data_IF_700307482597
#
_entry.id   IF_700307482597
#
_cell.length_a   1.000
_cell.length_b   1.000
_cell.length_c   1.000
_cell.angle_alpha   90.00
_cell.angle_beta   90.00
_cell.angle_gamma   90.00
#
_symmetry.space_group_name_H-M   'P 1'
#
loop_
_entity.id
_entity.type
_entity.pdbx_description
1 polymer ?
#
# COMPACT_ATOMS: atom_id res chain seq x y z
N UNK A 1 8.01 -33.18 -13.90
CA UNK A 1 8.69 -33.97 -12.71
C UNK A 1 9.85 -34.36 -13.49
N UNK A 2 10.31 -34.80 -14.15
CA UNK A 2 11.30 -35.74 -14.76
C UNK A 2 12.28 -35.03 -15.19
N UNK A 3 12.23 -33.93 -15.96
CA UNK A 3 12.99 -33.20 -16.83
C UNK A 3 14.14 -31.98 -16.33
N UNK A 4 14.54 -31.98 -14.87
CA UNK A 4 15.68 -31.25 -14.28
C UNK A 4 16.68 -32.32 -13.90
N UNK A 5 17.39 -32.56 -15.31
CA UNK A 5 18.47 -33.48 -15.44
C UNK A 5 20.04 -32.10 -14.67
N UNK A 6 21.10 -32.78 -14.34
CA UNK A 6 21.90 -31.72 -14.11
C UNK A 6 22.30 -30.97 -15.38
N UNK A 7 22.08 -31.81 -16.66
CA UNK A 7 22.92 -30.98 -17.60
C UNK A 7 21.62 -30.12 -18.18
N UNK A 8 20.35 -30.07 -18.27
CA UNK A 8 19.29 -29.39 -18.50
C UNK A 8 19.39 -28.60 -17.83
N UNK A 9 19.03 -28.32 -16.58
CA UNK A 9 19.34 -27.42 -15.63
C UNK A 9 20.84 -26.51 -15.99
N UNK A 10 22.00 -26.67 -16.10
CA UNK A 10 23.20 -26.05 -15.93
C UNK A 10 22.95 -25.30 -17.82
N UNK A 11 22.46 -25.88 -18.78
CA UNK A 11 21.90 -25.12 -20.05
C UNK A 11 20.77 -24.29 -19.68
N UNK A 12 20.13 -24.30 -19.42
CA UNK A 12 19.25 -23.39 -19.10
C UNK A 12 20.03 -22.33 -17.87
N UNK A 13 20.38 -22.48 -16.83
CA UNK A 13 21.51 -21.36 -16.10
C UNK A 13 22.21 -20.48 -17.15
N UNK A 14 23.03 -21.39 -17.87
CA UNK A 14 23.75 -20.76 -18.70
C UNK A 14 23.29 -19.88 -19.94
N UNK A 15 21.78 -20.05 -20.37
CA UNK A 15 21.22 -19.00 -21.36
C UNK A 15 20.69 -18.32 -20.50
N UNK A 16 20.37 -18.42 -19.27
CA UNK A 16 20.03 -17.15 -18.85
C UNK A 16 21.05 -16.13 -18.05
N UNK A 17 22.35 -16.40 -17.89
CA UNK A 17 23.03 -16.02 -17.58
C UNK A 17 23.59 -15.10 -18.79
N UNK A 18 23.22 -15.84 -19.80
CA UNK A 18 23.61 -14.66 -21.08
C UNK A 18 23.04 -13.54 -21.28
N UNK A 19 21.89 -13.36 -20.77
CA UNK A 19 20.11 -12.22 -21.45
C UNK A 19 21.25 -11.23 -20.61
N UNK A 20 20.66 -9.94 -21.71
CA UNK A 20 20.94 -8.67 -21.33
C UNK A 20 19.63 -8.19 -21.15
N UNK A 21 18.97 -7.09 -20.45
CA UNK A 21 19.30 -7.43 -18.88
C UNK A 21 18.95 -8.72 -18.71
N UNK A 22 19.89 -9.47 -17.32
CA UNK A 22 20.35 -10.66 -17.09
C UNK A 22 18.67 -10.63 -16.22
N UNK A 23 18.25 -11.91 -16.38
CA UNK A 23 16.80 -12.32 -15.58
C UNK A 23 17.18 -13.06 -14.04
N UNK A 24 17.61 -12.06 -13.46
CA UNK A 24 17.85 -12.85 -11.96
C UNK A 24 16.86 -13.52 -11.08
N UNK A 25 15.60 -13.35 -11.54
CA UNK A 25 14.56 -13.51 -11.14
C UNK A 25 14.63 -15.20 -11.62
N UNK A 26 14.67 -15.18 -12.81
CA UNK A 26 14.54 -16.87 -13.22
C UNK A 26 15.73 -17.88 -12.58
N UNK A 27 17.31 -16.81 -12.75
CA UNK A 27 18.46 -17.59 -12.62
C UNK A 27 18.07 -18.34 -10.66
N UNK A 28 17.61 -16.86 -10.10
CA UNK A 28 17.50 -17.86 -8.58
C UNK A 28 16.42 -19.10 -8.53
N UNK A 29 15.36 -18.72 -9.08
CA UNK A 29 14.62 -20.26 -9.07
C UNK A 29 15.33 -21.06 -10.06
N UNK A 30 16.17 -21.13 -10.74
CA UNK A 30 16.70 -22.45 -11.09
C UNK A 30 17.76 -22.85 -10.49
N UNK A 31 18.44 -21.72 -9.27
CA UNK A 31 19.62 -22.21 -8.56
C UNK A 31 18.94 -22.73 -7.53
N UNK A 32 17.52 -22.43 -6.87
CA UNK A 32 16.88 -23.01 -5.88
C UNK A 32 17.00 -24.02 -6.25
N UNK A 33 16.03 -24.59 -7.45
CA UNK A 33 15.95 -25.92 -7.59
C UNK A 33 17.18 -26.94 -7.61
N UNK A 34 18.41 -26.35 -8.27
CA UNK A 34 19.66 -26.92 -7.81
C UNK A 34 20.04 -27.97 -6.67
N UNK A 35 20.07 -26.38 -5.80
CA UNK A 35 19.95 -26.60 -3.85
C UNK A 35 19.08 -27.64 -3.36
N UNK A 36 17.45 -27.68 -4.28
CA UNK A 36 16.90 -28.18 -3.21
C UNK A 36 17.04 -30.09 -3.83
N UNK A 37 17.39 -29.95 -4.80
CA UNK A 37 17.75 -31.47 -5.66
C UNK A 37 18.75 -31.67 -4.86
N UNK A 38 20.12 -31.05 -4.42
CA UNK A 38 21.63 -31.52 -4.41
C UNK A 38 22.08 -31.24 -5.82
N UNK A 39 22.04 -31.11 -6.46
CA UNK A 39 22.70 -31.15 -7.63
C UNK A 39 23.30 -30.19 -8.18
N UNK A 40 25.09 -30.86 -8.50
CA UNK A 40 26.42 -29.80 -8.23
C UNK A 40 26.48 -29.55 -9.71
N UNK A 41 26.21 -28.06 -9.61
CA UNK A 41 26.51 -26.90 -10.45
C UNK A 41 27.90 -27.40 -11.49
N UNK A 42 28.25 -27.74 -12.65
CA UNK A 42 29.08 -28.24 -13.35
C UNK A 42 30.37 -27.10 -13.24
N UNK A 43 31.29 -27.03 -13.58
CA UNK A 43 32.71 -27.13 -13.51
C UNK A 43 32.85 -25.49 -13.01
N UNK A 44 33.30 -24.44 -13.68
CA UNK A 44 33.12 -22.61 -13.14
C UNK A 44 31.56 -22.07 -12.76
N UNK A 45 30.35 -22.66 -13.06
CA UNK A 45 29.60 -22.24 -13.59
C UNK A 45 28.89 -21.50 -12.23
N UNK A 46 28.82 -21.99 -11.28
CA UNK A 46 28.51 -21.32 -10.15
C UNK A 46 29.63 -20.44 -9.61
N UNK A 47 30.96 -20.43 -10.05
CA UNK A 47 32.09 -19.13 -9.81
C UNK A 47 31.09 -18.14 -11.20
N UNK A 48 31.24 -18.54 -12.01
CA UNK A 48 30.44 -17.51 -13.15
C UNK A 48 29.41 -16.70 -12.80
N UNK A 49 28.32 -17.23 -12.20
CA UNK A 49 27.07 -16.68 -11.56
C UNK A 49 27.30 -15.77 -10.61
N UNK A 50 28.56 -16.49 -9.67
CA UNK A 50 28.79 -15.51 -8.65
C UNK A 50 29.42 -14.45 -9.05
N UNK A 51 30.63 -14.37 -10.09
CA UNK A 51 30.98 -12.98 -10.33
C UNK A 51 29.66 -12.29 -10.82
N UNK A 52 28.99 -12.42 -12.14
CA UNK A 52 27.87 -11.79 -12.75
C UNK A 52 26.92 -11.47 -11.96
N UNK A 53 26.71 -11.77 -10.52
CA UNK A 53 26.05 -11.21 -9.85
C UNK A 53 26.49 -10.41 -8.72
N UNK A 54 27.90 -10.41 -8.80
CA UNK A 54 28.77 -9.40 -7.94
C UNK A 54 29.18 -8.15 -9.09
N UNK A 55 29.09 -8.56 -9.77
CA UNK A 55 28.94 -7.30 -11.27
C UNK A 55 27.61 -6.53 -11.04
N UNK A 56 26.69 -7.52 -11.47
CA UNK A 56 25.29 -6.93 -11.92
C UNK A 56 24.99 -6.04 -9.86
N UNK A 57 25.33 -6.81 -9.17
CA UNK A 57 24.47 -6.40 -7.40
C UNK A 57 26.04 -5.88 -6.77
N UNK A 58 27.16 -5.51 -7.28
CA UNK A 58 28.28 -4.83 -6.27
C UNK A 58 27.43 -3.39 -6.15
N UNK A 59 28.35 -2.64 -5.22
CA UNK A 59 27.80 -1.66 -4.49
C UNK A 59 27.82 -0.51 -5.15
N UNK A 60 28.34 -0.22 -6.26
CA UNK A 60 28.48 0.95 -7.17
C UNK A 60 27.41 0.78 -8.58
N UNK A 61 27.08 -0.49 -8.82
CA UNK A 61 26.50 -0.78 -9.38
C UNK A 61 24.74 -0.99 -9.21
N UNK A 62 24.48 -1.28 -7.95
CA UNK A 62 23.51 -1.14 -6.92
C UNK A 62 23.26 0.44 -7.13
N UNK A 63 23.94 1.14 -6.33
CA UNK A 63 24.34 2.54 -6.49
C UNK A 63 23.89 3.77 -7.70
N UNK A 64 24.35 2.89 -8.92
CA UNK A 64 23.80 3.30 -10.12
C UNK A 64 22.89 2.87 -10.82
N UNK A 65 22.11 1.99 -10.51
CA UNK A 65 21.08 1.31 -11.08
C UNK A 65 19.87 1.65 -10.87
N UNK A 66 20.25 1.97 -9.24
CA UNK A 66 19.00 2.44 -8.22
C UNK A 66 19.13 3.88 -8.50
N UNK A 67 20.10 4.75 -8.32
CA UNK A 67 20.20 6.18 -9.26
C UNK A 67 19.46 6.46 -10.51
N UNK A 68 19.88 5.42 -11.31
CA UNK A 68 19.30 5.59 -12.88
C UNK A 68 17.83 5.25 -12.92
N UNK A 69 17.36 3.94 -11.87
CA UNK A 69 15.73 4.08 -11.29
C UNK A 69 14.81 5.09 -10.53
N UNK A 70 15.73 5.67 -10.02
CA UNK A 70 14.86 6.78 -9.18
C UNK A 70 14.71 8.21 -10.53
N UNK A 71 15.53 8.12 -11.13
CA UNK A 71 15.57 9.34 -12.21
C UNK A 71 14.70 8.88 -13.60
N UNK A 72 14.50 7.39 -13.66
CA UNK A 72 13.67 6.76 -14.98
C UNK A 72 12.52 5.84 -14.24
N UNK A 73 11.86 6.17 -13.00
CA UNK A 73 11.11 5.03 -11.92
C UNK A 73 9.87 4.45 -13.31
N UNK A 74 9.50 4.93 -13.95
CA UNK A 74 8.36 4.32 -15.08
C UNK A 74 9.55 3.48 -15.79
N UNK A 75 10.63 3.16 -16.06
CA UNK A 75 11.23 1.93 -16.78
C UNK A 75 11.39 0.99 -15.88
N UNK A 76 11.50 1.40 -14.88
CA UNK A 76 12.44 0.64 -13.71
C UNK A 76 11.59 -1.07 -14.18
N UNK A 77 12.20 -2.47 -13.65
CA UNK A 77 12.20 -3.70 -12.98
C UNK A 77 11.31 -3.16 -11.80
N UNK A 78 10.49 -3.95 -11.57
CA UNK A 78 9.17 -3.58 -10.11
C UNK A 78 10.20 -4.19 -8.99
N UNK A 79 11.18 -5.08 -8.86
CA UNK A 79 11.99 -5.44 -8.02
C UNK A 79 12.82 -4.40 -7.95
N UNK A 80 13.75 -3.74 -8.81
CA UNK A 80 14.71 -3.00 -8.42
C UNK A 80 13.83 -1.44 -8.03
N UNK A 81 12.71 -1.30 -8.43
CA UNK A 81 11.69 -0.53 -7.59
C UNK A 81 11.53 0.02 -6.49
N UNK A 82 10.94 -1.82 -6.26
CA UNK A 82 11.15 -1.88 -4.62
C UNK A 82 11.66 -1.54 -3.86
N UNK A 83 13.26 -2.30 -4.49
CA UNK A 83 14.68 -2.30 -3.53
C UNK A 83 15.30 -0.77 -3.60
N UNK A 84 14.96 0.20 -4.62
CA UNK A 84 15.65 1.25 -4.40
C UNK A 84 15.03 2.69 -3.75
N UNK A 85 13.38 2.53 -4.39
CA UNK A 85 12.90 3.30 -3.64
C UNK A 85 11.64 3.11 -2.80
N UNK A 86 11.47 1.81 -1.87
CA UNK A 86 10.76 1.28 -1.42
C UNK A 86 11.45 2.56 0.16
N UNK A 87 12.90 2.01 0.48
CA UNK A 87 13.13 2.15 1.79
C UNK A 87 13.07 4.09 2.06
N UNK A 88 13.51 4.44 0.89
CA UNK A 88 13.27 6.17 0.94
C UNK A 88 11.85 6.46 1.20
N UNK A 89 10.83 5.91 -0.09
CA UNK A 89 9.34 6.24 0.21
C UNK A 89 8.84 6.36 1.23
N UNK A 90 9.44 5.16 2.03
CA UNK A 90 8.66 4.30 3.55
C UNK A 90 9.22 5.34 4.42
N UNK A 91 10.08 6.10 4.48
CA UNK A 91 10.68 6.93 5.48
C UNK A 91 10.43 8.12 5.34
N UNK A 92 10.12 9.03 6.91
CA UNK A 92 9.99 10.39 6.34
C UNK A 92 11.30 11.00 5.85
N UNK A 93 12.21 10.75 5.42
CA UNK A 93 13.41 10.67 4.59
C UNK A 93 12.84 11.56 3.59
N UNK A 94 11.46 10.69 2.56
CA UNK A 94 11.35 10.40 1.58
C UNK A 94 10.08 11.64 1.11
N UNK A 95 9.80 12.18 2.36
CA UNK A 95 8.95 13.30 2.39
C UNK A 95 9.80 14.25 2.55
N UNK A 96 11.34 14.85 3.36
CA UNK A 96 11.82 15.92 3.26
C UNK A 96 12.57 15.90 1.98
N UNK A 97 12.79 14.56 1.27
CA UNK A 97 13.80 15.03 -0.12
C UNK A 97 12.74 15.61 -0.76
N UNK A 98 11.21 15.37 -0.96
CA UNK A 98 9.93 15.75 -1.72
C UNK A 98 10.11 17.04 -1.58
N UNK A 99 9.86 17.58 -0.32
CA UNK A 99 9.82 18.94 -0.13
C UNK A 99 11.15 20.14 -0.25
N UNK A 100 12.23 19.14 -0.24
CA UNK A 100 13.18 20.18 -0.50
C UNK A 100 13.53 20.30 -2.11
N UNK A 101 13.15 19.15 -2.78
CA UNK A 101 13.29 19.33 -4.53
C UNK A 101 12.54 20.28 -4.68
N UNK A 102 11.20 20.38 -4.31
CA UNK A 102 9.75 21.31 -4.67
C UNK A 102 10.49 22.72 -4.31
N UNK A 103 10.67 22.85 -3.31
CA UNK A 103 11.20 24.18 -2.74
C UNK A 103 12.82 24.54 -3.68
N UNK A 104 13.73 23.69 -3.64
CA UNK A 104 14.73 23.60 -5.04
C UNK A 104 14.19 24.01 -6.53
N UNK A 105 13.22 23.59 -6.93
CA UNK A 105 12.60 24.08 -7.33
C UNK A 105 12.04 25.33 -8.04
N UNK A 106 10.93 25.73 -6.55
CA UNK A 106 10.65 27.28 -6.46
C UNK A 106 11.86 28.22 -6.16
N UNK A 107 12.70 27.87 -5.91
CA UNK A 107 13.77 28.55 -5.74
C UNK A 107 14.85 29.47 -6.53
N UNK A 108 15.20 28.26 -7.77
CA UNK A 108 15.57 28.44 -9.02
C UNK A 108 14.67 28.47 -10.19
N UNK A 109 13.26 29.30 -9.78
CA UNK A 109 12.32 29.68 -11.02
C UNK A 109 11.80 28.50 -11.69
N UNK A 110 12.13 27.22 -11.51
CA UNK A 110 11.86 25.60 -12.28
C UNK A 110 10.44 25.42 -11.99
N UNK A 111 9.35 24.38 -12.79
CA UNK A 111 8.23 24.05 -12.64
C UNK A 111 8.19 23.03 -10.92
N UNK A 112 7.31 23.51 -10.49
CA UNK A 112 7.15 22.55 -9.76
C UNK A 112 5.90 21.43 -9.46
N UNK A 113 5.79 20.21 -9.07
CA UNK A 113 5.06 19.54 -9.35
C UNK A 113 4.43 19.69 -7.71
N UNK A 114 3.11 20.33 -8.40
CA UNK A 114 2.03 20.87 -6.75
C UNK A 114 1.45 19.50 -6.63
N UNK A 115 1.53 18.63 -7.23
CA UNK A 115 0.92 17.78 -6.39
C UNK A 115 1.88 16.64 -5.86
N UNK A 116 3.27 16.60 -6.06
CA UNK A 116 4.43 16.18 -5.09
C UNK A 116 4.46 16.72 -4.06
N UNK A 117 4.90 18.15 -4.13
CA UNK A 117 4.49 19.27 -2.78
C UNK A 117 4.04 18.39 -1.93
N UNK A 118 2.26 18.94 -2.60
CA UNK A 118 1.51 18.42 -1.80
C UNK A 118 1.16 16.75 -1.25
N UNK A 119 1.66 15.87 -1.78
CA UNK A 119 1.75 14.55 -0.87
C UNK A 119 3.12 14.56 -0.28
N UNK A 120 4.26 15.47 -0.28
CA UNK A 120 5.25 15.55 0.29
C UNK A 120 4.77 16.08 1.47
N UNK A 121 4.11 17.37 1.64
CA UNK A 121 3.91 18.29 2.82
C UNK A 121 2.71 16.74 3.82
N UNK A 122 1.80 16.26 3.10
CA UNK A 122 0.46 15.25 3.77
C UNK A 122 1.27 14.31 3.97
N UNK A 123 2.41 13.79 3.54
CA UNK A 123 3.06 12.92 4.12
C UNK A 123 3.99 13.22 5.87
N UNK A 124 4.37 14.35 5.27
CA UNK A 124 5.13 14.89 6.94
C UNK A 124 3.93 15.00 7.92
N UNK A 125 3.01 15.88 7.59
CA UNK A 125 1.71 16.00 7.85
C UNK A 125 1.23 14.82 8.86
N UNK A 126 0.96 13.53 8.25
CA UNK A 126 0.41 12.54 8.44
C UNK A 126 1.67 12.21 9.95
N UNK A 127 2.81 12.05 9.37
CA UNK A 127 3.85 11.73 10.35
C UNK A 127 3.93 12.46 11.69
N UNK A 128 3.71 13.55 11.58
CA UNK A 128 3.53 14.33 13.08
C UNK A 128 1.81 13.95 14.10
N UNK A 129 1.04 14.05 13.30
CA UNK A 129 -0.15 13.32 13.85
C UNK A 129 -0.25 11.78 14.43
N UNK A 130 0.51 11.10 13.66
CA UNK A 130 0.76 9.91 13.83
C UNK A 130 1.51 8.99 15.59
N UNK A 131 2.15 10.24 15.75
CA UNK A 131 3.49 10.20 17.29
C UNK A 131 2.24 10.02 17.90
N UNK A 132 1.07 10.99 18.37
CA UNK A 132 0.14 11.18 18.83
C UNK A 132 -1.20 9.92 19.31
N UNK A 133 -1.44 10.00 18.25
CA UNK A 133 -2.72 8.62 18.03
C UNK A 133 -2.46 7.10 17.66
N UNK A 134 -1.08 6.74 18.26
CA UNK A 134 -1.31 5.45 18.53
C UNK A 134 -1.67 4.00 17.72
N UNK A 135 -1.52 3.89 16.50
CA UNK A 135 -1.10 3.27 16.02
C UNK A 135 -2.03 2.54 14.37
N UNK A 136 -2.42 4.17 13.95
CA UNK A 136 -3.38 4.08 12.75
C UNK A 136 -2.55 5.15 12.02
N UNK A 137 -0.92 5.00 12.16
CA UNK A 137 0.25 5.82 11.61
C UNK A 137 0.71 5.12 11.00
N UNK A 138 0.92 3.94 11.01
CA UNK A 138 2.16 3.06 9.97
C UNK A 138 0.92 2.72 8.57
N UNK A 139 -0.06 1.95 8.96
CA UNK A 139 -0.90 1.94 7.88
C UNK A 139 -1.27 2.96 6.64
N UNK A 140 -1.77 4.44 7.73
CA UNK A 140 -1.45 5.70 6.47
C UNK A 140 -0.08 6.22 5.79
N UNK A 141 1.10 5.46 6.53
CA UNK A 141 2.38 5.94 6.08
C UNK A 141 2.89 4.79 4.78
N UNK A 142 2.07 3.43 5.54
CA UNK A 142 2.26 2.04 4.08
C UNK A 142 1.15 2.69 2.80
N UNK A 143 0.33 3.41 3.14
CA UNK A 143 -0.52 3.54 2.01
C UNK A 143 -0.30 5.13 1.28
N UNK A 144 0.35 6.17 1.66
CA UNK A 144 1.06 7.16 1.09
C UNK A 144 2.38 6.75 0.30
N UNK A 145 2.93 6.14 0.84
CA UNK A 145 4.30 5.38 0.49
C UNK A 145 3.91 4.68 -0.41
N UNK A 146 2.87 3.74 -0.85
CA UNK A 146 2.67 2.83 -1.60
C UNK A 146 2.22 3.72 -2.99
N UNK A 147 1.11 4.87 -2.60
CA UNK A 147 0.78 5.70 -3.62
C UNK A 147 1.74 6.63 -4.59
N UNK A 148 2.68 7.02 -3.07
CA UNK A 148 4.09 7.82 -4.31
C UNK A 148 4.54 6.91 -4.99
N UNK A 149 5.04 5.84 -4.15
CA UNK A 149 5.32 4.61 -5.23
C UNK A 149 4.92 4.48 -6.67
N UNK A 150 3.69 4.74 -6.60
CA UNK A 150 2.71 3.92 -7.54
C UNK A 150 2.40 4.80 -8.87
N UNK A 151 2.64 6.26 -8.92
CA UNK A 151 3.14 7.82 -8.85
C UNK A 151 4.41 7.43 -9.80
N UNK A 152 5.62 7.31 -9.23
CA UNK A 152 7.21 7.36 -9.36
C UNK A 152 7.12 6.22 -10.92
N UNK A 153 6.22 5.23 -10.23
CA UNK A 153 5.86 4.11 -11.27
C UNK A 153 5.37 4.40 -12.61
N UNK A 154 4.91 5.83 -12.75
CA UNK A 154 3.80 5.37 -13.89
C UNK A 154 2.54 4.59 -14.21
N UNK A 155 2.02 4.00 -12.79
CA UNK A 155 0.75 2.65 -13.00
C UNK A 155 -0.31 4.01 -12.38
N UNK A 156 -0.52 5.13 -11.85
CA UNK A 156 -1.85 5.58 -11.78
C UNK A 156 -2.54 6.17 -12.58
N UNK A 157 -3.66 5.20 -12.50
CA UNK A 157 -4.82 5.97 -13.56
C UNK A 157 -4.77 7.82 -14.01
N UNK A 158 -4.92 8.17 -15.23
CA UNK A 158 -5.24 9.60 -15.16
C UNK A 158 -6.57 10.15 -14.33
N UNK A 159 -7.16 9.03 -14.12
CA UNK A 159 -8.56 9.24 -13.57
C UNK A 159 -8.04 9.84 -11.13
N UNK A 160 -7.17 8.55 -11.46
CA UNK A 160 -7.13 8.73 -10.01
C UNK A 160 -5.69 10.11 -9.81
N UNK A 161 -5.38 10.36 -10.54
CA UNK A 161 -4.23 11.27 -10.74
C UNK A 161 -4.84 12.63 -10.74
N UNK A 162 -6.24 12.62 -11.42
CA UNK A 162 -7.21 14.31 -11.55
C UNK A 162 -7.70 13.92 -9.96
N UNK A 163 -7.97 13.09 -9.25
CA UNK A 163 -9.06 12.88 -8.52
C UNK A 163 -8.44 13.48 -7.33
N UNK A 164 -6.81 12.74 -7.34
CA UNK A 164 -6.05 13.21 -6.08
C UNK A 164 -5.43 14.66 -6.18
N UNK A 165 -4.95 15.06 -7.14
CA UNK A 165 -5.09 17.09 -7.86
C UNK A 165 -5.69 17.31 -7.28
N UNK A 166 -7.34 17.45 -7.05
CA UNK A 166 -8.10 17.75 -6.74
C UNK A 166 -8.60 17.36 -5.18
N UNK A 167 -8.54 16.62 -4.91
CA UNK A 167 -8.43 16.63 -3.38
C UNK A 167 -7.56 17.21 -2.48
N UNK A 168 -5.83 17.27 -3.13
CA UNK A 168 -4.75 17.33 -2.22
C UNK A 168 -4.88 19.07 -2.61
N UNK A 169 -5.18 19.51 -3.59
CA UNK A 169 -5.64 21.16 -3.96
C UNK A 169 -6.71 21.95 -2.42
N UNK A 170 -7.88 20.73 -2.47
CA UNK A 170 -8.46 20.89 -1.23
C UNK A 170 -8.20 21.31 0.18
N UNK A 171 -7.40 20.04 0.75
CA UNK A 171 -6.34 19.76 1.50
C UNK A 171 -5.66 20.48 2.12
N UNK A 172 -4.83 21.48 0.92
CA UNK A 172 -3.50 21.83 1.10
C UNK A 172 -3.08 23.45 -0.21
N UNK A 173 -3.48 24.52 0.95
CA UNK A 173 -3.07 25.76 0.80
C UNK A 173 -1.63 25.62 0.09
N UNK A 174 -1.41 24.97 -1.10
CA UNK A 174 -0.13 25.24 -1.94
C UNK A 174 0.63 26.62 -1.81
N UNK A 175 -0.01 27.92 -1.95
CA UNK A 175 0.41 29.26 -1.98
C UNK A 175 0.68 29.03 -0.22
N UNK A 176 0.27 28.87 0.51
CA UNK A 176 0.89 28.79 1.78
C UNK A 176 1.77 28.24 1.92
N UNK A 177 1.94 26.93 1.46
CA UNK A 177 3.28 25.92 1.39
C UNK A 177 4.20 26.40 0.86
N UNK A 178 4.26 27.15 -0.44
CA UNK A 178 5.52 27.79 -0.80
C UNK A 178 5.89 29.15 -0.34
N UNK A 179 5.56 29.88 0.28
CA UNK A 179 5.78 30.26 1.62
C UNK A 179 6.15 29.99 2.97
N UNK A 180 5.78 29.06 3.50
CA UNK A 180 6.36 28.32 4.37
C UNK A 180 7.63 28.53 4.63
N UNK A 181 8.33 28.57 5.69
CA UNK A 181 9.59 29.03 6.36
C UNK A 181 9.75 27.98 7.04
N UNK A 182 9.22 27.75 8.18
CA UNK A 182 8.96 26.23 9.22
C UNK A 182 8.00 25.63 9.33
N UNK A 183 8.03 24.71 9.80
CA UNK A 183 7.45 23.14 10.29
C UNK A 183 5.93 23.90 10.55
N UNK A 184 6.01 24.95 11.98
CA UNK A 184 4.56 25.71 12.04
C UNK A 184 3.88 26.30 10.93
N UNK A 185 4.50 26.70 10.09
CA UNK A 185 3.88 27.38 8.96
C UNK A 185 2.93 26.36 7.50
N UNK A 186 3.67 24.93 7.55
CA UNK A 186 3.26 23.91 7.14
C UNK A 186 1.98 23.49 7.71
N UNK A 187 1.90 23.42 9.16
CA UNK A 187 0.89 23.32 10.12
C UNK A 187 -0.59 24.16 9.31
N UNK A 188 -0.03 25.65 8.95
CA UNK A 188 -1.47 26.37 8.40
C UNK A 188 -1.75 26.24 7.36
N UNK A 189 -1.07 25.72 6.35
CA UNK A 189 -1.26 25.04 4.84
C UNK A 189 -2.38 24.06 5.18
N UNK A 190 -2.46 23.62 6.12
CA UNK A 190 -3.35 21.76 6.02
C UNK A 190 -4.67 22.58 6.34
N UNK A 191 -5.80 22.33 5.54
CA UNK A 191 -7.20 22.20 5.96
C UNK A 191 -7.46 21.14 6.56
N UNK A 192 -7.94 21.21 7.87
CA UNK A 192 -7.97 19.98 8.29
C UNK A 192 -9.36 19.09 8.14
N UNK A 193 -10.08 20.16 7.56
CA UNK A 193 -11.25 19.25 7.25
C UNK A 193 -11.57 18.54 5.86
N UNK A 194 -10.89 18.98 4.82
CA UNK A 194 -10.46 18.49 3.53
C UNK A 194 -9.50 17.19 3.69
N UNK A 195 -8.65 17.37 4.96
CA UNK A 195 -7.58 15.83 4.97
C UNK A 195 -8.29 14.49 5.25
N UNK A 196 -9.59 14.42 5.47
CA UNK A 196 -9.98 13.28 5.42
C UNK A 196 -10.56 12.15 4.77
N UNK A 197 -10.36 12.66 3.06
CA UNK A 197 -10.66 11.88 2.07
C UNK A 197 -9.33 11.24 1.58
N UNK A 198 -8.23 12.07 1.76
CA UNK A 198 -6.73 11.92 1.40
C UNK A 198 -6.39 10.89 2.36
N UNK A 199 -6.27 11.01 3.93
CA UNK A 199 -6.08 10.00 4.81
C UNK A 199 -6.73 8.98 4.67
N UNK A 200 -7.88 8.90 4.31
CA UNK A 200 -8.43 7.56 4.10
C UNK A 200 -8.43 7.17 2.93
N UNK A 201 -7.76 7.22 1.79
CA UNK A 201 -6.92 6.65 0.49
C UNK A 201 -5.71 6.12 0.99
N UNK A 202 -5.35 6.80 1.92
CA UNK A 202 -3.82 5.98 2.27
C UNK A 202 -4.43 4.99 3.22
N UNK A 203 -5.53 5.44 4.12
CA UNK A 203 -5.26 4.61 5.10
C UNK A 203 -6.12 3.08 4.27
N UNK A 204 -7.09 2.84 3.53
CA UNK A 204 -7.39 1.91 2.51
C UNK A 204 -6.14 1.50 1.82
N UNK A 205 -5.41 2.19 1.05
CA UNK A 205 -3.99 1.29 0.04
C UNK A 205 -3.09 0.91 1.61
N UNK A 206 -3.23 1.57 2.51
CA UNK A 206 -2.87 0.47 3.76
C UNK A 206 -2.69 -0.91 4.00
N UNK A 207 -4.52 -0.76 4.29
CA UNK A 207 -4.89 -2.37 4.31
C UNK A 207 -4.41 -2.84 2.96
N UNK A 208 -5.07 -2.32 2.10
CA UNK A 208 -4.42 -3.33 0.75
C UNK A 208 -3.17 -3.82 1.14
N UNK A 209 -1.93 -3.29 1.37
CA UNK A 209 -0.36 -3.21 1.30
C UNK A 209 -1.29 -4.37 2.19
N UNK A 210 -1.03 -4.68 3.97
CA UNK A 210 -0.77 -5.34 4.44
C UNK A 210 -1.97 -6.89 4.70
N UNK A 211 -2.46 -6.81 3.31
CA UNK A 211 -3.27 -7.81 2.89
C UNK A 211 -2.35 -8.72 2.17
N UNK A 212 -2.02 -7.96 1.03
CA UNK A 212 -1.97 -8.40 -0.34
C UNK A 212 -0.12 -8.60 -0.41
N UNK A 213 0.65 -7.75 0.16
CA UNK A 213 1.84 -7.68 0.09
C UNK A 213 2.22 -6.01 -0.82
N UNK A 214 3.38 -5.12 -1.19
CA UNK A 214 3.37 -4.25 -1.93
C UNK A 214 3.73 -4.24 -3.39
N UNK A 215 4.09 -5.35 -4.06
CA UNK A 215 4.11 -5.80 -5.55
C UNK A 215 2.43 -6.09 -5.53
N UNK A 216 1.58 -6.69 -5.30
CA UNK A 216 0.36 -7.07 -5.53
C UNK A 216 -0.35 -5.49 -5.32
N UNK A 217 -0.24 -5.06 -4.58
CA UNK A 217 -0.69 -3.94 -4.05
C UNK A 217 -0.57 -2.51 -4.75
N UNK A 218 1.09 -2.44 -5.71
CA UNK A 218 1.02 -1.47 -6.65
C UNK A 218 0.61 -2.14 -8.12
N UNK A 219 0.57 -3.33 -8.40
CA UNK A 219 0.02 -4.02 -9.47
C UNK A 219 -1.79 -3.90 -9.37
N UNK A 220 -2.46 -3.99 -8.53
CA UNK A 220 -3.43 -3.38 -8.23
C UNK A 220 -4.26 -1.86 -8.63
N UNK A 221 -2.98 -0.65 -8.62
CA UNK A 221 -3.21 0.77 -8.88
C UNK A 221 -3.78 0.95 -10.31
N UNK A 222 -3.46 -0.21 -10.94
CA UNK A 222 -4.28 0.04 -12.24
C UNK A 222 -5.59 0.14 -12.40
N UNK A 223 -6.11 -0.58 -11.09
CA UNK A 223 -7.59 -0.70 -11.00
C UNK A 223 -8.62 0.21 -10.15
N UNK A 224 -7.92 1.44 -9.66
CA UNK A 224 -7.98 2.80 -8.26
C UNK A 224 -8.33 3.65 -9.67
N UNK A 225 -9.84 4.41 -9.92
CA UNK A 225 -9.62 5.31 -10.69
C UNK A 225 -10.12 6.34 -9.57
N UNK A 226 -10.28 6.42 -8.20
CA UNK A 226 -10.77 7.01 -7.26
C UNK A 226 -10.70 6.45 -6.26
N UNK A 227 -10.53 7.05 -4.97
CA UNK A 227 -10.38 6.69 -3.17
C UNK A 227 -11.55 5.71 -3.30
N UNK A 228 -12.85 5.84 -3.32
CA UNK A 228 -13.65 4.61 -3.05
C UNK A 228 -13.37 3.29 -3.83
N UNK A 229 -12.84 3.00 -5.00
CA UNK A 229 -12.25 1.67 -5.69
C UNK A 229 -11.00 1.63 -4.63
N UNK A 230 -10.27 2.16 -4.42
CA UNK A 230 -9.18 2.13 -2.84
C UNK A 230 -9.73 0.93 -2.15
N UNK A 231 -10.62 1.95 -1.49
CA UNK A 231 -11.59 1.39 -0.69
C UNK A 231 -12.69 -0.29 -0.52
N UNK A 232 -12.89 -0.56 -1.73
CA UNK A 232 -13.47 -1.19 -2.53
C UNK A 232 -11.80 -2.67 -2.60
N UNK A 233 -11.29 -2.22 -3.09
CA UNK A 233 -9.76 -3.46 -3.55
C UNK A 233 -9.45 -3.92 -1.72
N UNK A 234 -9.39 -2.68 -1.06
CA UNK A 234 -8.98 -3.33 0.58
C UNK A 234 -10.05 -4.14 0.72
N UNK A 235 -11.57 -3.78 1.26
CA UNK A 235 -12.37 -4.41 1.59
C UNK A 235 -12.16 -6.35 0.73
N UNK A 236 -11.85 -5.98 -0.31
CA UNK A 236 -12.29 -7.16 -1.00
C UNK A 236 -10.28 -8.08 -0.57
N UNK A 237 -9.20 -7.68 -0.67
CA UNK A 237 -8.16 -8.18 0.18
C UNK A 237 -8.19 -8.65 1.67
N UNK A 238 -8.94 -7.93 2.37
CA UNK A 238 -9.39 -7.87 3.56
C UNK A 238 -10.11 -9.42 3.18
N UNK A 239 -11.42 -9.69 2.71
CA UNK A 239 -12.33 -11.18 3.06
C UNK A 239 -11.53 -11.85 1.90
N UNK A 240 -10.69 -11.45 0.69
CA UNK A 240 -10.69 -13.08 -0.21
C UNK A 240 -9.01 -12.88 -0.11
N UNK A 241 -8.04 -12.21 1.02
CA UNK A 241 -6.52 -12.53 1.02
C UNK A 241 -6.09 -12.40 -0.59
N UNK A 242 -4.74 -13.14 -1.11
CA UNK A 242 -3.98 -13.45 -1.83
C UNK A 242 -4.97 -13.57 -3.14
N UNK A 243 -6.11 -14.13 -3.35
CA UNK A 243 -6.78 -14.99 -4.60
C UNK A 243 -7.84 -13.22 -5.16
N UNK A 244 -7.53 -12.28 -4.48
CA UNK A 244 -8.12 -10.91 -4.94
C UNK A 244 -7.38 -10.15 -6.54
N UNK A 245 -6.47 -10.79 -6.52
CA UNK A 245 -5.35 -10.45 -7.51
C UNK A 245 -6.02 -11.01 -8.82
N UNK A 246 -5.79 -12.03 -8.28
CA UNK A 246 -6.29 -13.33 -10.05
C UNK A 246 -8.25 -12.93 -10.10
N UNK A 247 -8.46 -12.96 -8.65
CA UNK A 247 -10.18 -12.47 -8.79
C UNK A 247 -10.20 -10.97 -10.11
N UNK A 248 -9.79 -10.13 -9.47
CA UNK A 248 -9.80 -8.83 -10.16
C UNK A 248 -9.40 -9.38 -11.60
N UNK A 249 -8.02 -9.99 -11.96
CA UNK A 249 -7.91 -10.24 -13.09
C UNK A 249 -9.02 -11.05 -13.96
N UNK A 250 -9.19 -11.99 -13.57
CA UNK A 250 -10.32 -12.90 -14.20
C UNK A 250 -11.66 -12.40 -14.38
N UNK A 251 -12.46 -11.57 -13.69
CA UNK A 251 -13.25 -11.05 -13.37
C UNK A 251 -13.90 -9.82 -14.03
N UNK A 252 -12.62 -8.90 -13.66
CA UNK A 252 -12.40 -7.12 -14.19
C UNK A 252 -13.28 -7.07 -13.10
N UNK A 253 -12.52 -5.47 -13.11
CA UNK A 253 -13.23 -4.22 -11.83
C UNK A 253 -14.74 -4.56 -11.71
N UNK A 254 -15.45 -4.38 -12.51
CA UNK A 254 -16.68 -3.45 -12.60
C UNK A 254 -17.50 -5.65 -11.57
N UNK A 255 -17.21 -6.72 -12.14
CA UNK A 255 -17.70 -7.69 -11.69
C UNK A 255 -17.66 -7.93 -10.03
N UNK A 256 -16.16 -7.90 -10.20
CA UNK A 256 -15.56 -7.68 -8.82
C UNK A 256 -16.40 -7.21 -7.45
N UNK A 257 -16.25 -5.79 -7.66
CA UNK A 257 -17.21 -4.70 -6.81
C UNK A 257 -18.39 -5.28 -7.10
N UNK A 258 -19.13 -5.44 -7.87
CA UNK A 258 -20.69 -5.70 -7.76
C UNK A 258 -20.26 -6.96 -6.76
N UNK A 259 -19.53 -7.84 -6.57
CA UNK A 259 -19.64 -9.37 -5.71
C UNK A 259 -19.50 -9.29 -4.46
N UNK A 260 -18.28 -7.96 -4.22
CA UNK A 260 -18.31 -7.18 -3.22
C UNK A 260 -19.63 -6.58 -2.96
N UNK A 261 -19.95 -6.10 -2.77
CA UNK A 261 -21.18 -5.10 -2.65
C UNK A 261 -22.39 -6.27 -1.69
N UNK A 262 -22.85 -7.43 -2.68
CA UNK A 262 -23.68 -8.59 -2.22
C UNK A 262 -23.35 -8.90 -1.08
N UNK A 263 -21.87 -9.13 -0.72
CA UNK A 263 -21.35 -9.65 0.48
C UNK A 263 -21.44 -8.67 1.45
N UNK A 264 -21.14 -7.18 0.89
CA UNK A 264 -21.25 -6.38 2.41
C UNK A 264 -22.73 -6.04 2.20
N UNK A 265 -23.30 -6.28 2.04
CA UNK A 265 -24.94 -6.06 2.82
C UNK A 265 -25.26 -7.51 3.65
N UNK A 266 -24.78 -8.22 3.02
CA UNK A 266 -25.13 -9.62 3.95
C UNK A 266 -24.75 -9.54 4.91
N UNK A 267 -23.47 -8.90 5.30
CA UNK A 267 -22.75 -8.78 6.33
C UNK A 267 -22.95 -7.73 7.19
N UNK A 268 -23.58 -6.26 6.89
CA UNK A 268 -24.45 -5.62 7.26
C UNK A 268 -25.66 -6.16 7.77
N UNK A 269 -26.10 -6.99 7.61
CA UNK A 269 -27.23 -7.76 7.90
C UNK A 269 -27.61 -8.71 9.03
N UNK A 270 -26.47 -9.08 9.13
CA UNK A 270 -26.27 -9.81 9.71
C UNK A 270 -25.85 -9.07 11.45
N UNK A 271 -25.29 -8.26 10.96
CA UNK A 271 -24.47 -7.10 12.18
C UNK A 271 -25.78 -6.66 12.38
N UNK A 272 -26.68 -6.08 11.98
CA UNK A 272 -27.98 -5.13 12.33
C UNK A 272 -29.09 -6.46 12.91
N UNK A 273 -28.87 -7.53 12.55
CA UNK A 273 -29.47 -8.48 13.56
C UNK A 273 -29.00 -9.19 14.43
N UNK A 274 -27.77 -9.36 14.84
CA UNK A 274 -27.09 -9.25 15.88
C UNK A 274 -26.89 -7.88 17.07
N UNK A 275 -27.16 -6.88 16.59
CA UNK A 275 -27.32 -6.09 17.30
C UNK A 275 -29.13 -5.59 17.88
N UNK A 276 -29.70 -6.24 16.87
CA UNK A 276 -31.36 -6.44 17.33
C UNK A 276 -31.56 -7.42 17.93
N UNK A 277 -30.69 -8.31 18.13
CA UNK A 277 -30.52 -9.45 19.24
C UNK A 277 -30.17 -9.14 20.84
N UNK A 278 -29.08 -8.44 20.69
CA UNK A 278 -28.54 -7.58 21.91
C UNK A 278 -29.67 -6.79 22.51
N UNK A 279 -30.28 -5.74 21.81
CA UNK A 279 -31.39 -4.88 22.11
C UNK A 279 -32.48 -6.11 22.55
N UNK A 280 -32.80 -6.81 22.13
CA UNK A 280 -33.90 -7.39 22.63
C UNK A 280 -33.86 -8.23 23.94
N UNK A 281 -32.67 -8.91 24.04
CA UNK A 281 -31.95 -9.81 25.39
C UNK A 281 -31.61 -8.27 26.68
N UNK A 282 -31.68 -7.27 25.98
CA UNK A 282 -31.19 -6.72 27.32
C UNK A 282 -33.60 -5.86 27.75
N UNK A 283 -33.94 -5.49 26.45
CA UNK A 283 -35.30 -5.35 27.03
C UNK A 283 -36.06 -6.29 27.54
N UNK A 284 -35.63 -7.81 27.19
CA UNK A 284 -37.02 -9.22 28.30
C UNK A 284 -35.40 -8.75 29.50
N UNK A 285 -34.54 -8.53 29.98
CA UNK A 285 -33.85 -8.67 31.17
C UNK A 285 -34.52 -7.46 31.97
N UNK A 286 -34.68 -6.63 31.32
CA UNK A 286 -35.61 -4.97 32.24
C UNK A 286 -36.96 -5.59 32.72
N UNK A 287 -38.01 -5.82 31.65
CA UNK A 287 -38.89 -6.24 31.85
C UNK A 287 -38.86 -7.17 33.28
N UNK A 288 -37.94 -8.15 33.36
CA UNK A 288 -38.03 -9.71 34.35
C UNK A 288 -37.62 -8.52 35.49
N UNK A 289 -37.11 -7.90 35.68
CA UNK A 289 -36.45 -7.06 36.43
C UNK A 289 -37.73 -6.02 37.22
N UNK A 290 -38.07 -5.35 36.26
CA UNK A 290 -39.49 -4.96 36.52
C UNK A 290 -40.30 -5.42 37.00
N UNK A 291 -40.68 -6.49 36.36
CA UNK A 291 -41.95 -7.51 37.18
C UNK A 291 -41.71 -8.21 38.60
N UNK A 292 -40.27 -8.52 38.60
CA UNK A 292 -39.44 -9.08 39.85
C UNK A 292 -39.87 -7.92 41.25
N UNK A 293 -39.49 -6.69 41.04
CA UNK A 293 -39.62 -5.23 41.78
C UNK A 293 -40.71 -4.96 42.23
N UNK A 294 -41.92 -5.05 40.94
CA UNK A 294 -43.50 -4.68 41.71
C UNK A 294 -43.52 -6.30 42.21
N UNK A 295 -43.58 -7.31 41.85
CA UNK A 295 -44.00 -8.34 42.77
C UNK A 295 -43.86 -7.87 44.35
N UNK A 296 -42.79 -8.13 44.69
CA UNK A 296 -42.12 -7.22 45.59
C UNK A 296 -42.26 -6.62 46.47
N UNK A 297 -42.50 -5.65 45.97
CA UNK A 297 -43.39 -3.96 46.57
C UNK A 297 -44.84 -4.57 47.15
N UNK A 298 -45.47 -5.25 46.26
CA UNK A 298 -46.93 -6.07 46.68
C UNK A 298 -46.55 -6.59 48.10
N UNK A 299 -45.72 -7.64 47.89
CA UNK A 299 -45.68 -8.29 48.93
C UNK A 299 -45.18 -7.53 50.59
N UNK A 300 -44.55 -6.74 50.32
CA UNK A 300 -44.19 -5.38 51.29
C UNK A 300 -44.94 -4.71 51.57
N UNK A 301 -46.31 -4.10 50.82
CA UNK A 301 -47.15 -3.59 51.26
C UNK A 301 -48.53 -4.40 52.04
N UNK A 302 -48.42 -5.78 51.77
CA UNK A 302 -49.23 -6.44 52.20
C UNK A 302 -49.35 -6.82 53.70
N UNK A 303 -47.38 -6.63 54.18
CA UNK A 303 -47.47 -6.86 55.46
C UNK A 303 -47.65 -5.54 56.70
N UNK A 304 -47.32 -4.22 56.04
CA UNK A 304 -48.23 -3.17 56.32
C UNK A 304 -49.52 -3.35 56.87
#
# INVERSE_FOLDING_TARGET
>A
AAEATPERLAALIETRLAEDPRNWLALDALLAVAAERTIPLPGDLAARVAAARDTDTGFLATAGSCLACTIHAETCPLTQLLLCNAPVTLSPAGDVIGLGRQGWNYATGAEVDDLDLALSALGLGVTTVALLTGGSSLTVKLGASSLRLARKAGVMTGSLTRSLTRIASEAVDIAALRRAGSLDDLGAAFRPAALAPVTDLFANLGRLNRSLGPTETLHLMRYVDDPADAARLARSAEALGPRTLGRIEVLGKTRLFRLGLRLSDTAVRLWSGLAGLLVALTGMGAGLAQSAGLRMLRLLLRRL
#
